data_IF_433940462577
#
_entry.id   IF_433940462577
#
_cell.length_a   1.000
_cell.length_b   1.000
_cell.length_c   1.000
_cell.angle_alpha   90.00
_cell.angle_beta   90.00
_cell.angle_gamma   90.00
#
_symmetry.space_group_name_H-M   'P 1'
#
loop_
_entity.id
_entity.type
_entity.pdbx_description
1 polymer ?
#
# COMPACT_ATOMS: atom_id res chain seq x y z
N UNK A 1 9.90 48.26 43.77
CA UNK A 1 9.00 47.89 42.56
C UNK A 1 10.29 47.45 41.16
N UNK A 2 10.52 46.48 41.15
CA UNK A 2 11.50 45.88 40.44
C UNK A 2 10.90 45.49 39.43
N UNK A 3 11.63 45.73 37.77
CA UNK A 3 11.00 45.32 36.93
C UNK A 3 11.83 43.96 36.09
N UNK A 4 11.24 42.73 37.11
CA UNK A 4 12.14 41.38 36.74
C UNK A 4 11.09 40.48 36.35
N UNK A 5 9.80 41.08 36.38
CA UNK A 5 8.62 39.89 36.31
C UNK A 5 8.45 39.85 34.67
N UNK A 6 8.93 40.41 33.52
CA UNK A 6 8.63 40.31 32.32
C UNK A 6 9.34 39.40 31.33
N UNK A 7 9.61 38.58 31.76
CA UNK A 7 10.66 37.13 30.81
C UNK A 7 10.72 35.76 31.41
N UNK A 8 9.12 35.39 31.67
CA UNK A 8 8.64 34.79 31.32
C UNK A 8 6.75 34.03 30.77
N UNK A 9 7.26 34.19 29.76
CA UNK A 9 5.67 34.58 28.92
C UNK A 9 6.35 33.73 27.46
N UNK A 10 7.57 32.80 27.37
CA UNK A 10 7.58 32.84 25.94
C UNK A 10 8.55 31.13 26.56
N UNK A 11 8.21 30.62 27.20
CA UNK A 11 8.75 29.24 26.94
C UNK A 11 7.96 27.83 26.91
N UNK A 12 6.93 27.94 27.21
CA UNK A 12 6.41 26.40 26.80
C UNK A 12 5.37 26.87 25.62
N UNK A 13 5.83 27.30 24.65
CA UNK A 13 5.00 27.04 23.00
C UNK A 13 5.91 26.02 22.38
N UNK A 14 7.47 26.51 22.54
CA UNK A 14 8.47 25.38 21.89
C UNK A 14 8.51 24.55 21.92
N UNK A 15 8.00 23.57 23.51
CA UNK A 15 8.61 22.69 23.86
C UNK A 15 7.27 21.16 23.05
N UNK A 16 6.36 21.55 23.06
CA UNK A 16 5.08 21.01 22.02
C UNK A 16 5.00 21.17 20.84
N UNK A 17 6.19 21.61 20.03
CA UNK A 17 6.30 21.48 18.53
C UNK A 17 7.95 20.84 18.40
N UNK A 18 8.72 20.13 19.16
CA UNK A 18 9.66 19.08 18.91
C UNK A 18 8.96 17.97 18.91
N UNK A 19 8.01 17.68 19.72
CA UNK A 19 7.41 16.27 19.81
C UNK A 19 7.06 15.69 18.26
N UNK A 20 6.83 16.37 17.28
CA UNK A 20 6.23 16.51 16.00
C UNK A 20 7.07 15.79 14.65
N UNK A 21 8.72 15.70 15.22
CA UNK A 21 9.70 15.55 13.87
C UNK A 21 10.11 14.24 14.55
N UNK A 22 9.33 13.11 14.72
CA UNK A 22 9.85 11.24 14.83
C UNK A 22 10.37 11.39 13.55
N UNK A 23 11.45 11.44 13.25
CA UNK A 23 12.30 10.62 11.91
C UNK A 23 11.50 9.45 11.97
N UNK A 24 11.19 9.73 10.49
CA UNK A 24 10.79 8.00 9.58
C UNK A 24 11.62 7.30 9.95
N UNK A 25 11.38 6.06 10.76
CA UNK A 25 12.55 5.09 11.12
C UNK A 25 12.88 4.41 9.95
N UNK A 26 14.52 4.89 9.36
CA UNK A 26 15.07 4.68 8.70
C UNK A 26 14.65 3.04 7.72
N UNK A 27 14.06 2.12 6.92
CA UNK A 27 13.62 1.29 6.47
C UNK A 27 14.66 0.15 6.91
N UNK A 28 14.87 -0.94 7.67
CA UNK A 28 15.59 -1.96 7.89
C UNK A 28 16.29 -2.37 6.26
N UNK A 29 17.32 -3.23 6.46
CA UNK A 29 17.63 -3.39 4.71
C UNK A 29 17.22 -4.59 4.84
N UNK A 30 16.37 -5.76 5.43
CA UNK A 30 15.28 -6.84 5.05
C UNK A 30 14.08 -5.91 4.47
N UNK A 31 13.58 -5.13 5.13
CA UNK A 31 12.42 -3.93 4.73
C UNK A 31 12.75 -3.13 3.18
N UNK A 32 13.94 -2.97 2.68
CA UNK A 32 13.74 -2.91 1.67
C UNK A 32 14.48 -3.78 0.35
N UNK A 33 14.63 -5.09 1.04
CA UNK A 33 14.85 -6.17 0.22
C UNK A 33 13.23 -6.89 -0.73
N UNK A 34 12.68 -6.65 0.92
CA UNK A 34 11.23 -6.87 0.63
C UNK A 34 10.25 -5.90 -0.45
N UNK A 35 10.66 -4.91 0.14
CA UNK A 35 10.20 -3.93 -0.88
C UNK A 35 10.45 -4.13 -2.13
N UNK A 36 11.79 -4.29 -2.79
CA UNK A 36 12.45 -5.33 -4.07
C UNK A 36 11.68 -6.20 -4.67
N UNK A 37 11.74 -7.31 -3.98
CA UNK A 37 11.10 -8.52 -3.90
C UNK A 37 9.15 -7.90 -4.24
N UNK A 38 8.59 -6.95 -3.77
CA UNK A 38 7.45 -6.96 -3.76
C UNK A 38 7.12 -6.13 -5.58
N UNK A 39 8.59 -5.61 -5.69
CA UNK A 39 8.23 -4.60 -7.14
C UNK A 39 8.54 -5.42 -8.27
N UNK A 40 9.51 -6.48 -8.21
CA UNK A 40 9.28 -7.34 -8.63
C UNK A 40 8.33 -8.04 -9.24
N UNK A 41 7.72 -8.78 -8.09
CA UNK A 41 6.32 -9.60 -7.95
C UNK A 41 5.08 -8.43 -8.69
N UNK A 42 4.75 -7.17 -8.78
CA UNK A 42 3.78 -6.39 -8.83
C UNK A 42 4.25 -6.34 -10.64
N UNK A 43 5.66 -6.46 -11.04
CA UNK A 43 6.17 -5.85 -12.67
C UNK A 43 5.88 -6.85 -13.20
N UNK A 44 5.27 -8.53 -12.92
CA UNK A 44 4.97 -9.74 -13.47
C UNK A 44 6.61 -10.71 -13.29
N UNK A 45 7.81 -9.89 -12.65
CA UNK A 45 9.14 -10.58 -12.62
C UNK A 45 8.72 -11.76 -11.70
N UNK A 46 8.03 -12.66 -11.84
CA UNK A 46 7.76 -13.76 -10.72
C UNK A 46 8.98 -14.51 -10.31
N UNK A 47 9.45 -15.19 -11.54
CA UNK A 47 11.37 -15.65 -10.99
C UNK A 47 12.13 -15.25 -10.05
N UNK A 48 11.88 -13.93 -9.91
CA UNK A 48 12.78 -13.00 -9.46
C UNK A 48 12.57 -12.87 -8.36
N UNK A 49 11.06 -12.44 -8.26
CA UNK A 49 10.32 -12.20 -7.20
C UNK A 49 10.79 -13.21 -6.21
N UNK A 50 10.37 -14.35 -6.87
CA UNK A 50 10.28 -15.39 -5.76
C UNK A 50 11.73 -15.90 -5.18
N UNK A 51 12.69 -15.69 -6.38
CA UNK A 51 14.02 -16.15 -5.01
C UNK A 51 14.42 -14.49 -4.74
N UNK A 52 14.33 -13.30 -4.40
CA UNK A 52 14.38 -12.60 -3.25
C UNK A 52 13.68 -13.07 -2.36
N UNK A 53 12.31 -13.39 -2.36
CA UNK A 53 11.53 -13.35 -1.76
C UNK A 53 12.29 -15.08 -0.48
N UNK A 54 12.70 -16.25 -1.42
CA UNK A 54 13.18 -17.14 -0.85
C UNK A 54 14.58 -16.73 0.16
N UNK A 55 15.36 -15.76 -0.92
CA UNK A 55 16.63 -15.22 0.26
C UNK A 55 16.62 -14.52 1.44
N UNK A 56 15.30 -14.16 1.59
CA UNK A 56 14.84 -13.12 2.89
C UNK A 56 13.62 -14.45 3.76
N UNK A 57 13.70 -15.48 3.16
CA UNK A 57 12.46 -16.37 3.97
C UNK A 57 13.61 -17.09 4.58
N UNK A 58 15.08 -17.42 3.96
CA UNK A 58 16.12 -18.47 4.40
C UNK A 58 16.98 -17.71 5.42
N UNK A 59 16.73 -16.41 5.74
CA UNK A 59 17.17 -15.39 6.71
C UNK A 59 16.18 -15.62 7.69
N UNK A 60 15.10 -16.12 7.76
CA UNK A 60 14.24 -16.06 9.09
C UNK A 60 13.25 -14.59 8.41
N UNK A 61 13.17 -14.13 7.50
CA UNK A 61 11.93 -13.27 7.16
C UNK A 61 10.45 -13.79 6.88
N UNK A 62 9.78 -13.67 8.42
CA UNK A 62 8.76 -14.48 7.88
C UNK A 62 7.05 -14.03 6.93
N UNK A 63 7.19 -13.12 6.90
CA UNK A 63 6.52 -12.84 5.41
C UNK A 63 6.72 -12.88 4.18
N UNK A 64 8.49 -12.74 3.72
CA UNK A 64 9.14 -13.66 2.81
C UNK A 64 8.72 -15.31 2.78
N UNK A 65 8.83 -15.88 3.61
CA UNK A 65 8.29 -17.47 3.75
C UNK A 65 6.97 -17.48 3.49
N UNK A 66 6.08 -16.83 3.95
CA UNK A 66 4.40 -16.71 3.57
C UNK A 66 4.93 -16.85 1.71
N UNK A 67 5.05 -15.87 1.63
CA UNK A 67 4.86 -15.67 0.25
C UNK A 67 5.75 -16.40 -0.56
N UNK A 68 7.05 -17.43 -0.78
CA UNK A 68 7.85 -17.86 -1.02
C UNK A 68 6.81 -19.57 -0.40
N UNK A 69 6.51 -19.79 -0.11
CA UNK A 69 5.04 -20.79 0.53
C UNK A 69 4.70 -21.09 -0.43
N UNK A 70 3.30 -19.85 -0.58
CA UNK A 70 2.27 -19.89 -1.16
C UNK A 70 2.99 -19.85 -2.77
N UNK A 71 3.95 -19.07 -3.22
CA UNK A 71 4.08 -19.23 -4.43
C UNK A 71 4.47 -20.49 -5.33
N UNK A 72 5.51 -21.27 -4.10
CA UNK A 72 5.82 -23.04 -4.10
C UNK A 72 4.44 -23.69 -4.52
N UNK A 73 3.43 -23.70 -3.75
CA UNK A 73 2.67 -24.36 -3.46
C UNK A 73 1.57 -24.04 -4.57
N UNK A 74 1.18 -22.91 -5.12
CA UNK A 74 0.32 -22.49 -5.56
C UNK A 74 0.38 -22.08 -6.86
N UNK A 75 1.77 -21.99 -7.25
CA UNK A 75 2.59 -21.37 -8.37
C UNK A 75 1.73 -22.25 -9.80
N UNK A 76 1.44 -23.74 -9.58
CA UNK A 76 0.97 -24.35 -11.00
C UNK A 76 -0.20 -23.82 -11.13
N UNK A 77 -0.80 -23.52 -10.25
CA UNK A 77 -2.11 -23.40 -10.78
C UNK A 77 -3.02 -22.02 -10.98
N UNK A 78 -2.23 -20.79 -10.06
CA UNK A 78 -2.37 -19.30 -10.03
C UNK A 78 -1.51 -19.05 -11.57
N UNK A 79 -0.02 -19.35 -11.89
CA UNK A 79 0.81 -18.88 -12.69
C UNK A 79 1.24 -18.96 -13.83
N UNK A 80 0.82 -20.92 -13.76
CA UNK A 80 1.21 -21.65 -14.49
C UNK A 80 2.79 -22.19 -14.79
N UNK A 81 3.23 -21.85 -13.43
CA UNK A 81 4.78 -21.64 -13.03
C UNK A 81 4.66 -22.35 -12.05
N UNK A 82 5.96 -23.98 -12.49
CA UNK A 82 6.36 -24.38 -10.88
C UNK A 82 7.49 -23.45 -10.52
N UNK A 83 8.42 -23.53 -9.02
CA UNK A 83 8.99 -22.92 -8.59
C UNK A 83 9.71 -23.66 -7.56
N UNK A 84 10.98 -24.45 -8.48
CA UNK A 84 12.02 -25.55 -7.11
C UNK A 84 12.31 -24.54 -6.02
N UNK A 85 12.30 -25.72 -4.97
CA UNK A 85 12.50 -25.31 -3.48
C UNK A 85 13.26 -26.79 -2.69
N UNK A 86 14.15 -26.43 -1.98
CA UNK A 86 14.17 -28.15 -1.77
C UNK A 86 13.53 -27.99 -0.38
N UNK A 87 13.22 -29.10 -0.23
CA UNK A 87 12.05 -29.41 0.94
C UNK A 87 12.46 -29.23 2.07
N UNK A 88 13.98 -29.09 2.80
CA UNK A 88 14.75 -28.70 3.68
C UNK A 88 13.73 -27.19 3.89
N UNK A 89 13.90 -26.03 2.57
CA UNK A 89 13.66 -25.23 2.75
C UNK A 89 12.15 -24.82 3.06
N UNK A 90 11.55 -25.86 2.46
CA UNK A 90 10.21 -25.63 2.39
C UNK A 90 9.51 -26.09 3.48
N UNK A 91 10.31 -27.00 4.34
CA UNK A 91 9.87 -27.38 6.01
C UNK A 91 10.39 -25.91 6.86
N UNK A 92 11.36 -25.73 6.59
CA UNK A 92 11.81 -24.62 7.31
C UNK A 92 11.07 -23.27 7.47
N UNK A 93 10.53 -22.87 6.07
CA UNK A 93 9.44 -21.84 6.11
C UNK A 93 8.35 -22.12 6.85
N UNK A 94 7.58 -23.40 6.57
CA UNK A 94 6.73 -23.80 7.30
C UNK A 94 6.76 -23.73 8.99
N UNK A 95 7.33 -24.35 9.75
CA UNK A 95 7.99 -24.01 11.09
C UNK A 95 8.05 -22.63 11.37
N UNK A 96 8.49 -21.42 10.68
CA UNK A 96 8.66 -20.52 10.64
C UNK A 96 7.44 -19.55 10.80
N UNK A 97 6.57 -19.91 9.74
CA UNK A 97 5.09 -19.43 9.69
C UNK A 97 3.97 -19.78 10.65
N UNK A 98 4.22 -21.06 10.91
CA UNK A 98 3.69 -21.49 12.12
C UNK A 98 4.02 -20.66 13.71
N UNK A 99 5.54 -20.13 13.77
CA UNK A 99 5.75 -20.04 15.11
C UNK A 99 5.54 -18.81 14.78
N UNK A 100 5.11 -18.18 13.94
CA UNK A 100 5.57 -16.29 13.85
C UNK A 100 4.99 -15.91 14.53
N UNK A 101 3.50 -16.47 15.40
CA UNK A 101 2.87 -15.34 16.02
C UNK A 101 2.63 -13.79 15.65
N UNK A 102 2.92 -12.85 15.99
CA UNK A 102 2.64 -11.50 15.63
C UNK A 102 4.06 -10.81 15.25
N UNK A 103 5.33 -11.51 14.83
CA UNK A 103 6.25 -11.25 14.43
C UNK A 103 5.71 -10.60 12.83
N UNK A 104 5.17 -10.84 11.99
CA UNK A 104 4.34 -10.21 10.66
C UNK A 104 4.63 -8.65 10.51
N UNK A 105 5.10 -7.95 9.84
CA UNK A 105 4.84 -6.77 9.33
C UNK A 105 3.81 -6.43 9.37
N UNK A 106 3.87 -5.35 9.94
CA UNK A 106 2.17 -4.59 9.88
C UNK A 106 1.47 -4.40 9.04
N UNK A 107 0.26 -5.30 8.93
CA UNK A 107 -0.40 -5.12 7.67
C UNK A 107 -0.58 -3.79 7.08
N UNK A 108 -0.20 -3.55 5.86
CA UNK A 108 -0.39 -2.65 5.15
C UNK A 108 -1.93 -2.13 5.09
N UNK A 109 -2.55 -0.65 5.36
CA UNK A 109 -3.32 -0.62 5.43
C UNK A 109 -4.50 -0.81 4.20
N UNK A 110 -5.13 -1.75 3.65
CA UNK A 110 -5.97 -1.63 2.21
C UNK A 110 -6.82 -0.25 2.26
N UNK A 111 -6.18 0.80 1.26
CA UNK A 111 -6.59 1.57 0.84
C UNK A 111 -7.33 1.22 -0.32
N UNK A 112 -8.49 0.78 -1.14
CA UNK A 112 -8.61 0.90 -2.11
C UNK A 112 -9.32 2.43 -3.12
N UNK A 113 -8.52 2.76 -4.09
CA UNK A 113 -8.73 3.73 -4.63
C UNK A 113 -9.70 4.31 -5.08
N UNK A 114 -11.29 2.78 -5.35
CA UNK A 114 -12.25 3.19 -5.57
C UNK A 114 -12.85 4.16 -4.22
N UNK A 115 -12.73 4.11 -3.65
CA UNK A 115 -13.55 4.96 -1.92
C UNK A 115 -13.53 6.17 -1.79
N UNK A 116 -12.40 6.94 -2.45
CA UNK A 116 -12.18 7.96 -2.55
C UNK A 116 -12.78 9.04 -3.04
N UNK A 117 -14.55 9.33 -2.64
CA UNK A 117 -14.82 10.48 -3.79
C UNK A 117 -14.04 11.01 -4.23
N UNK A 118 -13.34 11.34 -5.35
CA UNK A 118 -12.95 12.57 -6.50
C UNK A 118 -13.70 13.19 -5.76
N UNK A 119 -13.52 14.12 -6.04
CA UNK A 119 -14.21 15.75 -5.13
C UNK A 119 -14.67 16.26 -7.20
N UNK A 120 -15.16 15.42 -7.53
CA UNK A 120 -15.90 15.98 -9.30
C UNK A 120 -16.37 17.36 -8.91
N UNK A 121 -15.67 18.13 -9.53
CA UNK A 121 -16.54 19.69 -9.45
C UNK A 121 -17.71 18.99 -10.60
N UNK A 122 -18.80 19.95 -10.46
CA UNK A 122 -20.08 19.00 -11.11
C UNK A 122 -19.64 19.79 -12.31
N UNK A 123 -19.89 19.09 -13.66
CA UNK A 123 -19.68 19.14 -14.63
C UNK A 123 -20.96 20.01 -15.51
N UNK A 124 -21.22 20.78 -15.70
CA UNK A 124 -22.24 22.03 -16.25
C UNK A 124 -22.98 20.76 -17.21
N UNK A 125 -23.95 20.44 -17.15
CA UNK A 125 -24.93 19.61 -18.50
C UNK A 125 -25.25 20.70 -19.30
N UNK A 126 -24.85 20.55 -20.40
CA UNK A 126 -25.59 21.53 -21.59
C UNK A 126 -27.05 21.69 -21.81
N UNK A 127 -27.61 22.51 -21.72
CA UNK A 127 -28.85 22.91 -21.35
C UNK A 127 -29.43 22.45 -22.57
N UNK A 128 -30.27 21.66 -23.16
CA UNK A 128 -30.12 21.93 -24.58
C UNK A 128 -32.10 22.38 -25.09
N UNK A 129 -31.27 23.41 -25.43
CA UNK A 129 -32.73 24.19 -25.83
C UNK A 129 -33.61 23.47 -26.97
N UNK A 130 -34.72 23.79 -26.11
CA UNK A 130 -36.01 23.08 -26.91
C UNK A 130 -36.15 23.10 -28.13
N UNK A 131 -36.81 23.29 -28.91
CA UNK A 131 -36.85 24.29 -30.04
C UNK A 131 -38.38 24.56 -30.03
N UNK A 132 -38.67 25.56 -30.42
CA UNK A 132 -40.40 26.34 -30.15
C UNK A 132 -40.67 25.88 -31.60
N UNK A 133 -41.90 25.03 -31.06
CA UNK A 133 -42.52 24.34 -32.08
C UNK A 133 -43.30 25.46 -33.28
N UNK A 134 -43.10 25.69 -34.48
CA UNK A 134 -44.01 26.06 -35.29
C UNK A 134 -45.14 25.62 -35.15
N UNK A 135 -46.20 26.48 -34.51
CA UNK A 135 -48.06 26.77 -34.59
C UNK A 135 -48.01 27.77 -35.74
N UNK A 136 -49.18 27.05 -36.62
CA UNK A 136 -49.85 27.83 -37.52
C UNK A 136 -48.75 27.51 -38.76
N UNK A 137 -49.59 27.00 -40.21
CA UNK A 137 -50.82 27.58 -40.82
C UNK A 137 -51.18 26.60 -41.48
N UNK A 138 -52.63 26.09 -40.88
CA UNK A 138 -53.71 25.10 -41.98
C UNK A 138 -55.15 25.70 -41.62
N UNK A 139 -55.47 26.81 -42.31
CA UNK A 139 -56.84 27.22 -42.89
C UNK A 139 -56.66 27.60 -44.02
N UNK A 140 -57.31 27.02 -45.56
CA UNK A 140 -58.43 26.48 -45.18
C UNK A 140 -59.26 27.47 -46.68
N UNK A 141 -59.51 26.85 -47.89
CA UNK A 141 -59.87 26.93 -49.43
C UNK A 141 -60.83 28.14 -49.11
#
# INVERSE_FOLDING_TARGET
MGPLQRRIATAVAAALLLASSLPALAASPAEREYADAVRSFRAGRLPEAFGQFMALANRGDVDSARIALFMHSYGPVLYGKQWDAGPQNVAYWDLLVRNSGTSARPMPEFQPAVLTPSRAKPRPLPVRARPAGSIAEVAGN
#
